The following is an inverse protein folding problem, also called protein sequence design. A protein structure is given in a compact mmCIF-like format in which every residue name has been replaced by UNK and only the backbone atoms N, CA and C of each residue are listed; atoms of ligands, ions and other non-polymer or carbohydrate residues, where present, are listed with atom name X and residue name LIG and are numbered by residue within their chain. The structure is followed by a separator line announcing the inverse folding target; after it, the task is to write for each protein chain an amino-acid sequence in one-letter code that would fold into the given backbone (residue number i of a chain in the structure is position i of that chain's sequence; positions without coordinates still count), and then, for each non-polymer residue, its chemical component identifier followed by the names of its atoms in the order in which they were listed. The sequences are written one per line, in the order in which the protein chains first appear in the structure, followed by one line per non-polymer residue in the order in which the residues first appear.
data_IF_855503530569
#
_entry.id   IF_855503530569
#
_cell.length_a   1.000
_cell.length_b   1.000
_cell.length_c   1.000
_cell.angle_alpha   90.00
_cell.angle_beta   90.00
_cell.angle_gamma   90.00
#
_symmetry.space_group_name_H-M   'P 1'
#
loop_
_entity.id
_entity.type
_entity.pdbx_description
1 polymer ?
#
# COMPACT_ATOMS: atom_id res chain seq x y z
N UNK A 1 10.83 -6.29 8.42
CA UNK A 1 11.60 -4.59 8.53
C UNK A 1 11.85 -4.23 9.70
N UNK A 2 13.11 -3.35 9.79
CA UNK A 2 13.59 -3.09 10.72
C UNK A 2 12.78 -1.25 11.65
N UNK A 3 12.26 -1.01 10.54
CA UNK A 3 11.33 0.33 11.18
C UNK A 3 9.63 0.44 11.53
N UNK A 4 9.51 0.07 13.32
CA UNK A 4 8.39 -0.02 13.61
C UNK A 4 7.39 1.03 13.08
N UNK A 5 7.53 2.40 12.81
CA UNK A 5 6.54 2.40 12.14
C UNK A 5 5.80 1.79 10.75
N UNK A 6 6.74 1.68 9.91
CA UNK A 6 6.36 0.93 8.81
C UNK A 6 5.96 -0.35 8.68
N UNK A 7 6.16 -1.17 10.00
CA UNK A 7 5.39 -2.52 10.06
C UNK A 7 4.12 -1.88 11.00
N UNK A 8 4.10 -1.04 11.37
CA UNK A 8 2.10 -0.84 11.70
C UNK A 8 1.87 -0.25 10.90
N UNK A 9 2.24 0.17 9.64
CA UNK A 9 1.25 1.01 8.74
C UNK A 9 0.81 -0.56 7.91
N UNK A 10 2.31 -1.17 7.79
CA UNK A 10 2.16 -2.24 6.71
C UNK A 10 1.15 -3.24 7.35
N UNK A 11 0.88 -3.27 8.91
CA UNK A 11 -0.07 -4.21 9.51
C UNK A 11 -1.68 -3.88 9.52
N UNK A 12 -1.83 -2.44 9.45
CA UNK A 12 -3.25 -1.70 8.70
C UNK A 12 -3.46 -1.90 7.43
N UNK A 13 -2.59 -1.80 6.79
CA UNK A 13 -3.04 -1.87 5.01
C UNK A 13 -3.12 -3.67 5.17
N UNK A 14 -2.58 -4.28 5.05
CA UNK A 14 -2.57 -5.67 5.14
C UNK A 14 -4.23 -6.30 5.57
N UNK A 15 -3.90 -5.70 7.03
CA UNK A 15 -5.64 -6.40 7.32
C UNK A 15 -6.67 -6.12 6.96
N UNK A 16 -6.60 -4.67 6.29
CA UNK A 16 -7.56 -4.01 5.62
C UNK A 16 -7.87 -4.73 3.97
N UNK A 17 -6.65 -4.84 3.44
CA UNK A 17 -6.88 -5.63 1.90
C UNK A 17 -6.88 -7.22 2.01
N UNK A 18 -6.77 -7.75 3.21
CA UNK A 18 -7.34 -9.45 3.44
C UNK A 18 -8.46 -9.32 3.37
N UNK A 19 -9.01 -8.32 4.60
CA UNK A 19 -10.69 -8.35 4.90
C UNK A 19 -11.36 -8.34 3.50
N UNK A 20 -11.12 -7.32 2.79
CA UNK A 20 -11.55 -6.68 1.67
C UNK A 20 -11.65 -8.06 0.41
N UNK A 21 -10.71 -8.79 0.50
CA UNK A 21 -10.78 -9.81 -0.46
C UNK A 21 -11.15 -10.77 0.18
N UNK A 22 -11.64 -11.26 1.09
CA UNK A 22 -12.15 -12.54 1.75
C UNK A 22 -13.16 -12.10 1.67
N UNK A 23 -14.33 -10.80 1.77
CA UNK A 23 -15.61 -9.96 1.65
C UNK A 23 -15.72 -9.86 -0.24
N UNK A 24 -15.07 -9.67 -0.56
CA UNK A 24 -15.70 -9.09 -1.86
C UNK A 24 -14.81 -10.00 -3.11
N UNK A 25 -14.04 -10.86 -2.71
CA UNK A 25 -13.21 -11.32 -3.87
C UNK A 25 -11.72 -10.42 -4.66
N UNK A 26 -12.14 -9.39 -4.26
CA UNK A 26 -10.99 -8.20 -4.91
C UNK A 26 -11.19 -6.70 -4.18
N UNK A 27 -10.67 -5.73 -4.03
CA UNK A 27 -9.95 -4.47 -3.57
C UNK A 27 -9.70 -3.75 -4.66
N UNK A 28 -10.13 -2.20 -4.10
CA UNK A 28 -9.19 -1.63 -5.22
C UNK A 28 -8.32 -0.45 -4.48
N UNK A 29 -7.53 0.28 -4.67
CA UNK A 29 -6.22 0.89 -4.30
C UNK A 29 -7.30 1.64 -3.10
N UNK A 30 -6.29 1.03 -1.90
CA UNK A 30 -6.53 2.13 -0.25
C UNK A 30 -5.48 2.15 0.02
N UNK A 31 -5.44 3.80 0.76
CA UNK A 31 -4.14 4.22 1.63
C UNK A 31 -4.44 4.28 3.01
N UNK A 32 -3.36 4.64 3.87
CA UNK A 32 -2.93 4.60 5.06
C UNK A 32 -2.41 6.05 5.36
N UNK A 33 -2.21 6.73 6.62
CA UNK A 33 -1.49 7.55 6.81
C UNK A 33 -0.77 7.18 7.99
N UNK A 34 0.50 7.65 8.29
CA UNK A 34 0.90 7.89 9.91
C UNK A 34 1.11 9.31 10.20
N UNK A 35 0.46 9.93 11.43
CA UNK A 35 0.52 11.31 11.79
C UNK A 35 1.86 11.48 12.84
N UNK A 36 2.26 12.95 12.48
CA UNK A 36 3.49 12.79 13.42
C UNK A 36 3.30 12.35 15.16
N UNK A 37 2.03 12.82 15.76
CA UNK A 37 2.24 11.41 16.60
C UNK A 37 1.66 10.32 16.48
N UNK A 38 2.16 9.16 15.40
CA UNK A 38 1.89 7.95 15.56
C UNK A 38 0.41 7.54 15.10
N UNK A 39 -0.77 7.92 15.11
CA UNK A 39 -2.11 7.85 14.99
C UNK A 39 -1.73 8.13 13.30
N UNK A 40 -2.83 6.57 13.62
CA UNK A 40 -2.46 5.75 11.76
C UNK A 40 -4.20 6.11 10.99
N UNK A 41 -4.40 6.68 10.00
CA UNK A 41 -5.84 7.01 9.83
C UNK A 41 -5.91 6.13 7.93
N UNK A 42 -6.61 5.61 8.08
CA UNK A 42 -7.07 5.11 6.57
C UNK A 42 -7.52 6.18 5.65
N UNK A 43 -7.11 6.22 4.35
CA UNK A 43 -7.51 7.13 3.21
C UNK A 43 -8.04 6.69 2.36
N UNK A 44 -9.26 6.54 1.46
CA UNK A 44 -9.97 6.01 0.55
C UNK A 44 -9.71 7.07 -0.40
N UNK A 45 -9.95 6.88 -1.62
CA UNK A 45 -9.79 7.52 -2.93
C UNK A 45 -11.08 7.52 -4.00
N UNK A 46 -12.04 8.19 -4.04
CA UNK A 46 -12.99 8.47 -5.42
C UNK A 46 -12.55 9.56 -6.25
N UNK A 47 -12.91 8.88 -7.49
CA UNK A 47 -12.65 10.02 -8.68
C UNK A 47 -14.25 10.48 -8.83
N UNK A 48 -14.51 11.56 -8.69
CA UNK A 48 -15.84 12.38 -8.59
C UNK A 48 -16.35 11.70 -10.52
N UNK A 49 -17.58 11.54 -10.57
CA UNK A 49 -17.92 10.98 -11.82
C UNK A 49 -17.69 9.66 -12.90
N UNK A 50 -16.89 9.25 -11.73
CA UNK A 50 -16.87 7.59 -12.24
C UNK A 50 -16.64 6.79 -10.61
N UNK A 51 -17.99 6.12 -11.23
CA UNK A 51 -18.10 4.54 -10.41
C UNK A 51 -16.97 3.41 -10.16
N UNK A 52 -16.68 3.55 -11.10
CA UNK A 52 -15.73 2.19 -11.43
C UNK A 52 -14.74 2.64 -12.10
N UNK A 53 -14.09 3.39 -11.09
CA UNK A 53 -12.21 4.00 -11.68
C UNK A 53 -11.15 2.77 -11.87
N UNK A 54 -10.30 2.63 -12.11
CA UNK A 54 -9.20 1.35 -12.55
C UNK A 54 -8.58 1.89 -11.23
N UNK A 55 -7.69 0.98 -11.25
CA UNK A 55 -6.42 0.80 -10.03
C UNK A 55 -5.84 1.66 -10.27
N UNK A 56 -5.30 2.29 -11.58
CA UNK A 56 -3.90 3.24 -11.70
C UNK A 56 -4.16 4.72 -11.41
N UNK A 57 -5.60 5.14 -12.02
CA UNK A 57 -6.03 6.54 -11.61
C UNK A 57 -5.93 7.08 -10.14
N UNK A 58 -6.60 5.64 -9.56
CA UNK A 58 -6.76 5.49 -7.74
C UNK A 58 -5.57 5.53 -6.95
N UNK A 59 -3.77 5.02 -7.33
CA UNK A 59 -2.88 4.80 -7.22
C UNK A 59 -2.26 6.08 -7.55
N UNK A 60 -2.54 7.05 -8.80
CA UNK A 60 -2.47 8.41 -9.02
C UNK A 60 -2.95 9.53 -7.75
N UNK A 61 -3.94 9.40 -7.58
CA UNK A 61 -4.67 10.00 -6.80
C UNK A 61 -3.84 9.94 -5.03
N UNK A 62 -3.79 8.55 -4.56
CA UNK A 62 -3.35 8.84 -3.23
C UNK A 62 -1.92 9.46 -3.27
N UNK A 63 -1.13 8.63 -4.42
CA UNK A 63 0.19 9.38 -4.16
C UNK A 63 0.18 10.85 -4.17
N UNK A 64 -0.21 11.56 -5.12
CA UNK A 64 -0.72 13.09 -5.18
C UNK A 64 -1.33 13.74 -3.82
N UNK A 65 -2.47 13.13 -2.88
CA UNK A 65 -2.90 13.51 -1.57
C UNK A 65 -1.72 12.89 -0.35
N UNK A 66 -0.42 11.90 -0.57
CA UNK A 66 0.68 12.04 0.03
C UNK A 66 1.55 12.93 0.29
N UNK A 67 1.86 13.65 -1.62
CA UNK A 67 2.66 13.83 -1.33
C UNK A 67 2.37 15.33 -1.08
N UNK A 68 1.28 15.76 -0.56
CA UNK A 68 0.46 17.31 -0.54
C UNK A 68 0.33 17.10 1.31
N UNK A 69 -0.06 16.35 1.50
CA UNK A 69 -0.07 15.86 2.89
C UNK A 69 1.32 15.81 3.55
N UNK A 70 1.98 15.27 3.12
CA UNK A 70 3.68 15.18 3.28
C UNK A 70 4.24 16.96 3.35
N UNK A 71 3.66 17.56 2.48
CA UNK A 71 4.80 18.80 2.38
C UNK A 71 4.05 19.73 3.86
N UNK A 72 2.86 19.44 4.05
CA UNK A 72 2.35 20.04 5.06
C UNK A 72 3.45 20.27 6.39
N UNK A 73 4.19 18.57 6.30
CA UNK A 73 5.00 18.36 7.56
C UNK A 73 4.24 17.34 8.60
N UNK A 74 2.93 17.14 8.53
CA UNK A 74 2.26 16.32 9.34
C UNK A 74 2.73 14.90 9.36
N UNK A 75 3.16 14.27 8.07
CA UNK A 75 3.38 13.12 8.39
C UNK A 75 4.01 12.60 8.64
N UNK A 76 4.48 11.15 9.22
CA UNK A 76 5.57 10.28 9.50
C UNK A 76 5.97 9.32 8.80
N UNK A 77 4.78 8.84 8.17
CA UNK A 77 4.95 7.46 7.24
C UNK A 77 3.66 7.90 6.21
N UNK A 78 3.48 6.89 4.91
CA UNK A 78 2.19 6.75 4.35
C UNK A 78 2.37 5.44 3.58
N UNK A 79 1.38 4.94 2.69
CA UNK A 79 1.50 3.87 2.83
C UNK A 79 0.10 3.42 1.66
N UNK A 80 -0.03 2.88 0.61
CA UNK A 80 -1.04 2.37 0.10
C UNK A 80 -1.08 0.85 -0.71
N UNK A 81 -2.31 -0.03 -0.24
CA UNK A 81 -2.33 -1.02 -0.49
C UNK A 81 -2.95 -1.52 -1.91
N UNK A 82 -2.49 -2.53 -2.82
CA UNK A 82 -3.56 -2.30 -4.48
C UNK A 82 -2.91 -3.66 -4.86
N UNK A 83 -3.55 -4.48 -5.91
CA UNK A 83 -3.35 -5.73 -6.36
C UNK A 83 -2.76 -5.71 -7.27
N UNK A 84 -1.96 -6.65 -7.33
CA UNK A 84 -0.67 -6.48 -9.13
C UNK A 84 -0.97 -7.89 -8.93
N UNK A 85 -0.20 -8.22 -10.18
CA UNK A 85 0.59 -9.51 -10.81
C UNK A 85 2.15 -9.49 -10.48
N UNK A 86 2.25 -10.55 -9.87
CA UNK A 86 4.25 -10.21 -9.73
C UNK A 86 4.89 -11.90 -10.27
N UNK A 87 5.88 -11.86 -9.78
CA UNK A 87 6.65 -12.65 -10.26
C UNK A 87 7.40 -13.47 -8.76
N UNK A 88 6.80 -14.39 -7.87
CA UNK A 88 7.54 -14.14 -6.26
C UNK A 88 9.10 -14.73 -6.67
N UNK A 89 9.85 -14.71 -5.60
CA UNK A 89 11.95 -15.02 -5.85
C UNK A 89 11.56 -16.48 -6.17
N UNK A 90 11.98 -17.11 -6.82
CA UNK A 90 12.20 -18.47 -7.29
C UNK A 90 11.32 -18.82 -8.07
N UNK A 91 10.04 -18.14 -8.81
CA UNK A 91 8.93 -18.79 -9.12
C UNK A 91 9.21 -18.07 -10.67
N UNK A 92 8.61 -18.84 -11.64
CA UNK A 92 8.93 -18.40 -13.32
C UNK A 92 7.27 -17.56 -13.65
N UNK A 93 6.14 -17.97 -12.67
CA UNK A 93 4.77 -17.55 -13.10
C UNK A 93 4.41 -16.69 -12.64
N UNK A 94 3.23 -15.76 -13.02
CA UNK A 94 2.90 -14.71 -12.57
C UNK A 94 1.89 -14.90 -11.52
N UNK A 95 1.46 -14.72 -10.15
CA UNK A 95 0.53 -14.72 -9.65
C UNK A 95 0.01 -13.53 -8.78
N UNK A 96 -1.07 -13.29 -8.07
CA UNK A 96 -1.79 -12.53 -7.25
C UNK A 96 -1.01 -12.13 -6.10
N UNK A 97 -0.77 -10.71 -6.38
CA UNK A 97 -0.57 -10.86 -4.56
C UNK A 97 -1.14 -8.64 -4.49
N UNK A 98 -1.07 -8.78 -3.21
CA UNK A 98 -1.05 -7.34 -2.30
C UNK A 98 0.08 -6.98 -1.75
N UNK A 99 0.25 -5.74 -2.92
CA UNK A 99 1.18 -4.93 -2.98
C UNK A 99 1.21 -3.67 -2.14
N UNK A 100 2.50 -3.81 -0.63
CA UNK A 100 1.90 -2.06 0.09
C UNK A 100 3.18 -1.70 -0.15
N UNK A 101 2.83 -0.39 -0.73
CA UNK A 101 3.95 0.41 -0.71
C UNK A 101 4.15 1.52 0.03
N UNK A 102 5.11 1.68 0.42
CA UNK A 102 5.43 2.03 1.90
C UNK A 102 6.27 3.09 2.12
N UNK A 103 6.34 4.24 2.71
CA UNK A 103 7.55 5.39 2.71
C UNK A 103 7.21 5.99 4.20
N UNK A 104 8.76 6.24 4.42
CA UNK A 104 9.00 6.87 5.89
C UNK A 104 9.01 8.59 5.77
N UNK A 105 9.24 9.10 6.32
CA UNK A 105 9.51 10.66 6.16
C UNK A 105 11.44 10.92 6.34
N UNK A 106 11.73 9.76 6.90
CA UNK A 106 13.08 9.70 6.83
C UNK A 106 13.98 8.90 5.84
N UNK A 107 13.40 9.17 5.09
CA UNK A 107 14.05 8.08 4.03
C UNK A 107 13.98 6.83 3.28
N UNK A 108 13.21 6.06 3.96
CA UNK A 108 12.77 4.59 3.87
C UNK A 108 11.56 4.44 2.74
N UNK A 109 11.83 3.43 1.99
CA UNK A 109 10.92 3.15 0.62
C UNK A 109 11.06 2.17 0.64
N UNK A 110 9.37 0.50 0.56
CA UNK A 110 9.45 -0.40 0.36
C UNK A 110 8.31 -0.89 -0.28
N UNK A 111 8.47 -1.39 -1.07
CA UNK A 111 7.49 -2.09 -1.58
C UNK A 111 7.34 -3.82 -0.83
N UNK A 112 6.26 -4.08 -0.18
CA UNK A 112 6.15 -5.72 -0.07
C UNK A 112 4.77 -6.02 -0.23
N UNK A 113 5.08 -7.16 -0.70
CA UNK A 113 4.12 -7.92 -2.20
C UNK A 113 3.87 -9.42 -0.78
N UNK A 114 2.73 -9.47 -0.87
CA UNK A 114 1.87 -10.75 -0.02
C UNK A 114 0.91 -11.36 -1.26
N UNK A 115 1.74 -12.60 -1.50
CA UNK A 115 1.33 -13.58 -3.01
C UNK A 115 0.10 -14.41 -2.12
N UNK A 116 -1.09 -14.13 -2.88
CA UNK A 116 -2.22 -14.97 -2.31
C UNK A 116 -2.65 -15.98 -3.85
N UNK A 117 -3.62 -17.18 -3.25
CA UNK A 117 -3.92 -17.91 -4.09
C UNK A 117 -5.38 -17.99 -3.62
N UNK A 118 -6.07 -18.27 -4.91
CA UNK A 118 -7.55 -17.96 -4.75
C UNK A 118 -8.27 -19.59 -4.62
N UNK A 119 -8.30 -19.87 -3.08
CA UNK A 119 -8.98 -21.31 -2.71
C UNK A 119 -10.54 -20.84 -3.52
N UNK A 120 -11.52 -22.47 -3.51
CA UNK A 120 -12.50 -22.46 -3.55
C UNK A 120 -13.21 -21.12 -2.40
N UNK A 121 -14.58 -21.21 -2.96
CA UNK A 121 -15.82 -20.09 -2.11
C UNK A 121 -15.09 -19.22 -0.99
N UNK A 122 -14.97 -18.46 -2.11
CA UNK A 122 -14.07 -17.05 -1.09
C UNK A 122 -13.02 -17.07 0.07
N UNK A 123 -12.03 -18.26 -0.08
CA UNK A 123 -11.09 -18.60 0.54
C UNK A 123 -10.19 -18.11 0.39
N UNK A 124 -8.93 -17.70 0.71
CA UNK A 124 -7.79 -17.69 0.15
C UNK A 124 -6.43 -17.68 0.96
N UNK A 125 -5.78 -18.76 -0.10
CA UNK A 125 -4.40 -19.38 0.90
C UNK A 125 -3.35 -17.85 0.66
N UNK A 126 -2.83 -17.43 1.75
CA UNK A 126 -1.45 -15.87 1.80
C UNK A 126 -0.33 -17.07 1.67
N UNK A 127 0.52 -16.08 0.77
CA UNK A 127 1.78 -17.11 1.03
C UNK A 127 3.12 -16.13 1.60
N UNK A 128 4.62 -16.34 1.72
CA UNK A 128 5.11 -15.69 2.52
C UNK A 128 5.42 -14.90 1.43
N UNK A 129 5.52 -13.53 2.47
CA UNK A 129 5.62 -11.69 2.31
C UNK A 129 7.25 -11.78 1.49
N UNK A 130 7.77 -10.88 0.50
CA UNK A 130 8.92 -10.50 -0.10
C UNK A 130 8.51 -9.11 -0.24
N UNK A 131 10.01 -8.17 -0.28
CA UNK A 131 10.10 -7.30 -0.75
C UNK A 131 11.27 -6.43 -1.31
N UNK A 132 10.60 -5.19 -1.99
CA UNK A 132 11.91 -5.07 -2.78
C UNK A 132 11.85 -3.09 -2.17
N UNK A 133 13.17 -2.87 -2.81
CA UNK A 133 13.24 -1.46 -2.47
C UNK A 133 13.19 -0.75 -3.55
N UNK A 134 12.43 0.35 -3.13
CA UNK A 134 12.36 1.75 -4.55
C UNK A 134 12.76 3.16 -3.92
N UNK A 135 12.56 3.96 -5.29
CA UNK A 135 12.87 5.06 -5.07
C UNK A 135 11.50 6.02 -4.08
N UNK A 136 11.71 7.07 -3.71
CA UNK A 136 10.31 7.71 -2.54
C UNK A 136 9.74 8.42 -3.54
N UNK A 137 8.12 8.22 -3.75
CA UNK A 137 7.46 9.17 -4.28
C UNK A 137 6.65 9.99 -3.49
N UNK A 138 6.30 9.30 -2.23
CA UNK A 138 4.82 10.83 -1.16
C UNK A 138 6.18 11.64 -0.62
N UNK A 139 7.49 11.41 -0.10
CA UNK A 139 8.22 12.35 0.82
C UNK A 139 9.33 12.86 -0.40
N UNK A 140 9.38 12.85 -1.71
CA UNK A 140 10.67 12.99 -2.77
C UNK A 140 10.77 14.47 -2.86
N UNK A 141 9.40 15.60 -2.23
CA UNK A 141 9.51 16.54 -2.71
C UNK A 141 9.41 17.59 -1.60
N UNK A 142 10.21 16.99 -0.68
CA UNK A 142 10.29 17.49 0.83
C UNK A 142 11.98 18.10 1.32
N UNK A 143 11.98 19.09 1.47
CA UNK A 143 13.28 19.97 1.33
C UNK A 143 14.42 19.18 2.25
N UNK A 144 15.71 18.01 1.94
CA UNK A 144 16.38 17.49 2.87
C UNK A 144 17.91 18.43 3.02
N UNK A 145 17.81 18.95 4.29
CA UNK A 145 18.44 19.85 4.87
C UNK A 145 19.20 19.69 6.17
#
# INVERSE_FOLDING_TARGET
MANPDLNELLSALLGMAEMLLEKQGAFLPIGAIMLSNGEIRHVGAQIEGNEYPGAQPLIELLTETFQKEATKGNLRAAGMAYDVLTVPPGRHQKQDAICCSLEHWLGEAVDVFKPYIKAEEGHFQFEEVFTAERTQKFFCQLPRG
#
